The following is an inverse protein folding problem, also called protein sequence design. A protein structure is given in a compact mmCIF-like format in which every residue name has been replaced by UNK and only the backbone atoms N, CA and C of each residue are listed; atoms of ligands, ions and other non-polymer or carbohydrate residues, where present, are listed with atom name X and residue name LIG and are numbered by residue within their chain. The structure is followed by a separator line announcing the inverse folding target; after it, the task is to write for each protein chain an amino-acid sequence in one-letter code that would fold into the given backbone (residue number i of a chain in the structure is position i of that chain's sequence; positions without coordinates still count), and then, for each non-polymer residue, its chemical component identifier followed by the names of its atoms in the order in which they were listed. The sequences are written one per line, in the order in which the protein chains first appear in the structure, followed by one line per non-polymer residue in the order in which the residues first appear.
data_IF_136097761155
#
_entry.id   IF_136097761155
#
_cell.length_a   1.000
_cell.length_b   1.000
_cell.length_c   1.000
_cell.angle_alpha   90.00
_cell.angle_beta   90.00
_cell.angle_gamma   90.00
#
_symmetry.space_group_name_H-M   'P 1'
#
loop_
_entity.id
_entity.type
_entity.pdbx_description
1 polymer ?
#
# COMPACT_ATOMS: atom_id res chain seq x y z
N UNK A 1 10.07 -13.18 -19.88
CA UNK A 1 8.89 -14.17 -18.76
C UNK A 1 9.84 -13.98 -17.59
N UNK A 2 9.68 -13.85 -16.53
CA UNK A 2 10.56 -13.76 -15.48
C UNK A 2 10.42 -14.73 -14.66
N UNK A 3 11.72 -15.79 -14.35
CA UNK A 3 11.77 -16.74 -13.89
C UNK A 3 11.57 -17.09 -12.33
N UNK A 4 11.27 -15.59 -11.78
CA UNK A 4 10.47 -16.12 -10.06
C UNK A 4 9.16 -15.75 -10.06
N UNK A 5 8.59 -15.75 -11.55
CA UNK A 5 7.23 -15.88 -11.46
C UNK A 5 6.56 -17.04 -11.77
N UNK A 6 7.39 -18.55 -12.50
CA UNK A 6 7.37 -19.30 -12.32
C UNK A 6 7.62 -20.37 -11.25
N UNK A 7 8.21 -19.66 -10.31
CA UNK A 7 8.91 -20.26 -8.89
C UNK A 7 8.15 -20.33 -7.93
N UNK A 8 7.41 -18.93 -8.31
CA UNK A 8 5.88 -18.73 -7.14
C UNK A 8 5.01 -19.53 -7.37
N UNK A 9 4.82 -19.67 -8.99
CA UNK A 9 3.47 -20.53 -9.07
C UNK A 9 3.40 -22.17 -8.80
N UNK A 10 5.17 -22.62 -8.85
CA UNK A 10 5.07 -24.50 -8.47
C UNK A 10 5.16 -24.52 -7.14
N UNK A 11 5.01 -23.96 -6.22
CA UNK A 11 4.97 -24.08 -4.71
C UNK A 11 3.16 -23.94 -3.93
N UNK A 12 2.87 -25.00 -4.52
CA UNK A 12 1.36 -25.96 -3.98
C UNK A 12 1.45 -25.46 -2.52
N UNK A 13 1.65 -24.22 -1.93
CA UNK A 13 1.87 -24.21 -0.31
C UNK A 13 1.02 -22.82 -0.51
N UNK A 14 -0.19 -22.13 -1.16
CA UNK A 14 -1.36 -21.12 -0.66
C UNK A 14 -2.12 -21.81 0.15
N UNK A 15 -1.91 -22.01 1.65
CA UNK A 15 -2.85 -21.94 2.91
C UNK A 15 -3.77 -20.99 2.45
N UNK A 16 -5.36 -21.80 2.54
CA UNK A 16 -6.35 -20.49 2.66
C UNK A 16 -6.10 -19.34 3.13
N UNK A 17 -5.41 -19.37 4.17
CA UNK A 17 -4.71 -18.25 5.19
C UNK A 17 -4.44 -17.31 4.22
N UNK A 18 -3.38 -17.11 3.79
CA UNK A 18 -2.40 -16.56 3.05
C UNK A 18 -3.50 -16.39 1.46
N UNK A 19 -4.46 -17.05 1.17
CA UNK A 19 -5.28 -16.39 -0.20
C UNK A 19 -6.38 -15.39 0.53
N UNK A 20 -6.93 -16.02 2.03
CA UNK A 20 -7.95 -14.85 2.51
C UNK A 20 -7.28 -13.34 3.04
N UNK A 21 -5.77 -13.57 3.31
CA UNK A 21 -4.74 -12.30 3.86
C UNK A 21 -4.43 -11.49 2.52
N UNK A 22 -4.45 -12.26 1.24
CA UNK A 22 -3.94 -11.78 0.06
C UNK A 22 -5.48 -10.86 -0.29
N UNK A 23 -6.61 -11.39 -0.07
CA UNK A 23 -7.63 -10.58 -0.88
C UNK A 23 -8.42 -9.56 0.16
N UNK A 24 -7.82 -9.91 1.71
CA UNK A 24 -8.35 -8.72 2.64
C UNK A 24 -7.04 -7.53 2.32
N UNK A 25 -6.18 -8.02 1.74
CA UNK A 25 -4.71 -6.68 1.70
C UNK A 25 -5.59 -6.49 0.48
N UNK A 26 -5.74 -7.32 -0.99
CA UNK A 26 -6.19 -6.62 -1.89
C UNK A 26 -7.61 -5.48 -1.73
N UNK A 27 -8.68 -5.78 -0.71
CA UNK A 27 -9.61 -4.63 -0.08
C UNK A 27 -9.15 -3.30 0.27
N UNK A 28 -8.11 -3.90 1.01
CA UNK A 28 -7.39 -2.26 2.28
C UNK A 28 -6.93 -1.53 0.83
N UNK A 29 -5.99 -2.21 -0.18
CA UNK A 29 -5.01 -1.79 -0.97
C UNK A 29 -6.32 -0.83 -1.81
N UNK A 30 -7.40 -1.34 -2.60
CA UNK A 30 -8.14 -1.18 -3.51
C UNK A 30 -8.52 -0.01 -2.48
N UNK A 31 -9.32 0.45 -1.71
CA UNK A 31 -9.47 1.35 -0.91
C UNK A 31 -8.51 2.48 -0.70
N UNK A 32 -7.62 2.08 -0.01
CA UNK A 32 -5.98 3.06 -0.15
C UNK A 32 -5.95 3.90 -1.55
N UNK A 33 -5.66 2.85 -2.51
CA UNK A 33 -5.35 3.82 -3.95
C UNK A 33 -6.68 4.70 -4.16
N UNK A 34 -7.58 4.19 -3.89
CA UNK A 34 -8.89 5.37 -4.29
C UNK A 34 -8.45 6.30 -3.31
N UNK A 35 -8.52 6.14 -2.07
CA UNK A 35 -8.82 7.69 -1.55
C UNK A 35 -7.27 8.42 -1.87
N UNK A 36 -6.39 7.84 -1.81
CA UNK A 36 -5.15 8.54 -2.11
C UNK A 36 -4.87 9.08 -3.61
N UNK A 37 -5.85 8.34 -4.99
CA UNK A 37 -5.97 9.05 -6.11
C UNK A 37 -7.29 10.47 -5.97
N UNK A 38 -8.20 10.38 -4.81
CA UNK A 38 -9.14 11.23 -4.68
C UNK A 38 -8.18 13.06 -4.15
N UNK A 39 -6.88 13.28 -4.06
CA UNK A 39 -6.30 13.97 -3.26
C UNK A 39 -5.44 14.84 -4.14
N UNK A 40 -5.39 13.66 -5.78
CA UNK A 40 -4.77 14.31 -6.57
C UNK A 40 -3.24 14.66 -6.20
N UNK A 41 -2.69 14.95 -7.95
CA UNK A 41 -0.93 15.45 -7.87
C UNK A 41 0.12 14.37 -7.02
N UNK A 42 -0.10 13.15 -6.70
CA UNK A 42 0.81 11.94 -6.67
C UNK A 42 0.72 11.11 -7.83
N UNK A 43 2.05 10.66 -7.93
CA UNK A 43 2.41 9.71 -9.49
C UNK A 43 2.15 8.55 -8.75
N UNK A 44 1.15 7.74 -10.38
CA UNK A 44 0.58 6.80 -9.43
C UNK A 44 1.04 5.48 -8.91
N UNK A 45 2.54 5.57 -9.44
CA UNK A 45 3.90 4.57 -8.66
C UNK A 45 3.74 4.79 -7.91
N UNK A 46 4.28 6.17 -6.73
CA UNK A 46 4.03 6.41 -5.52
C UNK A 46 3.21 6.55 -5.30
N UNK A 47 1.92 6.37 -5.41
CA UNK A 47 0.67 5.97 -4.66
C UNK A 47 0.61 4.38 -4.70
N UNK A 48 0.84 3.87 -5.35
CA UNK A 48 1.00 2.27 -5.44
C UNK A 48 1.98 1.94 -3.86
N UNK A 49 3.39 2.30 -4.22
CA UNK A 49 4.24 2.36 -3.12
C UNK A 49 3.64 2.55 -2.19
N UNK A 50 3.31 3.49 -1.90
CA UNK A 50 2.46 4.08 -0.41
C UNK A 50 1.33 2.69 0.34
N UNK A 51 0.32 2.78 -1.00
CA UNK A 51 -0.84 1.53 -0.76
C UNK A 51 -0.25 0.43 0.65
N UNK A 52 0.78 -0.29 -0.74
CA UNK A 52 1.58 -1.39 -0.41
C UNK A 52 2.28 -1.26 1.24
N UNK A 53 3.06 -0.14 1.38
CA UNK A 53 3.63 0.07 3.14
C UNK A 53 2.71 0.11 3.44
N UNK A 54 1.57 1.10 3.53
CA UNK A 54 1.13 1.00 4.91
C UNK A 54 0.06 0.29 4.89
N UNK A 55 0.07 -1.17 3.74
CA UNK A 55 -1.12 -2.29 4.13
C UNK A 55 0.18 -2.93 4.85
N UNK A 56 1.21 -3.11 4.30
CA UNK A 56 2.13 -3.67 5.30
C UNK A 56 2.45 -3.88 6.39
N UNK A 57 2.73 -2.34 6.76
CA UNK A 57 3.69 -2.17 8.39
C UNK A 57 2.66 -1.19 9.07
N UNK A 58 1.48 -0.86 8.38
CA UNK A 58 1.01 0.43 8.89
C UNK A 58 1.03 1.84 8.66
N UNK A 59 2.40 2.07 8.32
CA UNK A 59 2.70 3.38 8.27
C UNK A 59 3.61 3.66 6.72
N UNK A 60 4.00 4.88 6.63
CA UNK A 60 5.28 5.15 5.30
C UNK A 60 6.93 4.40 5.71
N UNK A 61 6.79 3.52 5.22
CA UNK A 61 8.35 3.15 5.36
C UNK A 61 9.49 4.21 5.23
N UNK A 62 10.61 4.58 6.14
CA UNK A 62 11.34 5.29 6.53
C UNK A 62 12.06 5.76 5.18
N UNK A 63 12.29 4.42 4.60
CA UNK A 63 13.38 4.52 3.03
C UNK A 63 12.16 5.29 1.89
N UNK A 64 11.28 4.93 2.01
CA UNK A 64 10.11 5.36 0.98
C UNK A 64 9.82 6.80 1.43
N UNK A 65 9.75 7.18 2.72
CA UNK A 65 9.46 8.69 3.09
C UNK A 65 10.77 9.41 2.84
N UNK A 66 12.10 9.11 2.62
CA UNK A 66 12.89 9.86 2.05
C UNK A 66 13.04 10.06 0.72
N UNK A 67 13.05 8.77 0.31
CA UNK A 67 12.57 8.82 -1.68
C UNK A 67 11.38 9.70 -2.13
N UNK A 68 10.91 9.85 -1.25
CA UNK A 68 9.26 10.54 -1.32
C UNK A 68 10.23 12.25 -1.61
N UNK A 69 10.24 12.58 -0.27
CA UNK A 69 11.43 13.69 -0.50
C UNK A 69 11.99 14.29 -1.25
N UNK A 70 12.41 13.24 -1.99
CA UNK A 70 14.04 13.31 -2.46
C UNK A 70 13.23 13.48 -3.95
N UNK A 71 12.16 13.10 -4.71
CA UNK A 71 11.27 13.67 -5.75
C UNK A 71 10.46 15.27 -5.68
N UNK A 72 10.81 15.64 -4.49
CA UNK A 72 10.36 17.05 -4.55
C UNK A 72 9.45 17.29 -3.68
N UNK A 73 8.41 15.98 -3.22
CA UNK A 73 7.32 16.02 -2.75
C UNK A 73 7.64 16.90 -0.76
N UNK A 74 6.80 17.89 -0.97
CA UNK A 74 6.94 18.62 0.47
C UNK A 74 6.77 17.53 1.62
N UNK A 75 7.15 17.83 2.38
CA UNK A 75 7.14 16.64 4.00
C UNK A 75 5.77 17.07 4.45
N UNK A 76 5.06 18.03 4.38
CA UNK A 76 3.89 18.17 4.81
C UNK A 76 2.64 17.40 3.93
N UNK A 77 2.51 17.56 2.49
CA UNK A 77 2.46 16.60 1.59
C UNK A 77 2.35 15.19 1.92
N UNK A 78 3.28 14.59 2.13
CA UNK A 78 3.58 13.23 2.66
C UNK A 78 3.05 13.08 4.19
N UNK A 79 2.81 13.93 4.70
CA UNK A 79 2.35 13.83 6.04
C UNK A 79 0.66 13.75 6.02
N UNK A 80 0.22 14.30 5.10
CA UNK A 80 -0.97 14.07 4.95
C UNK A 80 -1.03 13.15 4.27
N UNK A 81 -0.88 12.72 2.98
CA UNK A 81 -1.11 11.20 2.37
C UNK A 81 -0.90 10.37 3.51
N UNK A 82 -0.07 9.89 4.33
CA UNK A 82 0.18 9.64 5.49
C UNK A 82 -1.18 9.29 6.59
N UNK A 83 -1.65 10.23 6.85
CA UNK A 83 -2.83 10.59 7.62
C UNK A 83 -3.93 10.12 7.15
N UNK A 84 -4.19 9.97 5.59
CA UNK A 84 -5.32 9.74 5.14
C UNK A 84 -5.13 7.99 5.12
N UNK A 85 -3.88 7.56 4.86
CA UNK A 85 -3.82 6.30 4.44
C UNK A 85 -3.84 5.30 5.47
N UNK A 86 -3.22 5.86 6.94
CA UNK A 86 -3.42 5.54 8.31
C UNK A 86 -4.84 5.27 8.69
N UNK A 87 -5.66 6.42 8.44
CA UNK A 87 -7.08 6.63 8.73
C UNK A 87 -8.21 5.65 7.83
N UNK A 88 -7.96 5.69 6.42
CA UNK A 88 -8.31 4.85 5.99
C UNK A 88 -8.51 3.18 6.42
N UNK A 89 -7.10 2.43 6.71
CA UNK A 89 -6.76 1.31 7.18
C UNK A 89 -7.30 1.22 8.52
N UNK A 90 -7.24 2.39 9.29
CA UNK A 90 -7.94 2.37 10.90
C UNK A 90 -9.54 1.97 10.16
N UNK A 91 -10.06 2.56 9.72
CA UNK A 91 -11.56 2.50 9.25
C UNK A 91 -12.26 1.20 8.93
N UNK A 92 -11.34 0.50 8.13
CA UNK A 92 -11.57 -0.56 7.75
C UNK A 92 -11.04 -1.97 8.51
N UNK A 93 -10.26 -1.54 9.46
CA UNK A 93 -10.10 -2.75 10.53
C UNK A 93 -11.15 -2.60 11.81
N UNK A 94 -11.54 -1.27 12.06
CA UNK A 94 -13.25 -1.25 13.00
C UNK A 94 -14.07 -1.78 12.42
N UNK A 95 -14.50 -1.47 11.37
CA UNK A 95 -15.57 -2.22 10.68
C UNK A 95 -16.08 -3.72 10.71
N UNK A 96 -14.55 -3.69 10.47
CA UNK A 96 -14.93 -5.77 10.15
C UNK A 96 -14.64 -6.77 11.71
#
# INVERSE_FOLDING_TARGET
MSQLLERVNGSGRFNAKAVEAARRQRGEIEALLHALNEIGGVDPQVRDAIALSVCETGEIGADLRWSLLGTGLEARFIDHVEAIAQTTLRSIRTEG
#
